data_IF_432048071954
#
_entry.id   IF_432048071954
#
_cell.length_a   1.000
_cell.length_b   1.000
_cell.length_c   1.000
_cell.angle_alpha   90.00
_cell.angle_beta   90.00
_cell.angle_gamma   90.00
#
_symmetry.space_group_name_H-M   'P 1'
#
loop_
_entity.id
_entity.type
_entity.pdbx_description
1 polymer ?
#
# COMPACT_ATOMS: atom_id res chain seq x y z
N UNK A 1 9.79 -0.07 7.34
CA UNK A 1 9.86 0.51 5.72
C UNK A 1 7.86 -0.42 5.15
N UNK A 2 7.44 0.22 4.54
CA UNK A 2 6.01 -0.45 4.18
C UNK A 2 6.17 -0.86 2.74
N UNK A 3 6.43 -0.47 1.64
CA UNK A 3 7.20 -0.66 0.50
C UNK A 3 8.31 -1.37 0.25
N UNK A 4 7.92 -2.69 -0.39
CA UNK A 4 8.96 -3.66 -0.79
C UNK A 4 9.63 -4.10 -2.08
N UNK A 5 10.27 -4.20 -2.75
CA UNK A 5 10.63 -4.53 -4.40
C UNK A 5 10.80 -6.20 -4.09
N UNK A 6 9.82 -7.08 -4.96
CA UNK A 6 9.89 -8.42 -5.15
C UNK A 6 10.08 -8.34 -6.66
N UNK A 7 11.04 -9.16 -7.38
CA UNK A 7 11.51 -8.74 -8.25
C UNK A 7 11.55 -7.66 -9.32
N UNK A 8 10.49 -7.65 -10.30
CA UNK A 8 10.09 -6.07 -11.20
C UNK A 8 9.30 -5.20 -10.64
N UNK A 9 8.87 -5.65 -9.61
CA UNK A 9 7.23 -5.23 -9.19
C UNK A 9 7.17 -4.33 -7.69
N UNK A 10 7.14 -3.69 -7.21
CA UNK A 10 7.14 -2.93 -5.89
C UNK A 10 5.88 -3.58 -5.60
N UNK A 11 5.84 -3.74 -4.29
CA UNK A 11 4.41 -4.24 -3.32
C UNK A 11 4.70 -3.56 -1.80
N UNK A 12 3.36 -3.71 -1.01
CA UNK A 12 3.58 -3.10 -0.06
C UNK A 12 3.06 -3.52 0.83
N UNK A 13 2.95 -3.33 2.39
CA UNK A 13 2.60 -4.55 3.46
C UNK A 13 2.56 -3.21 4.53
N UNK A 14 1.04 -2.80 5.17
CA UNK A 14 0.73 -2.01 6.03
C UNK A 14 -0.48 -2.76 6.92
N UNK A 15 -0.62 -2.20 8.30
CA UNK A 15 -1.48 -2.70 9.12
C UNK A 15 -2.34 -1.91 9.33
N UNK A 16 -3.26 -1.79 9.22
CA UNK A 16 -4.73 -0.92 8.80
C UNK A 16 -5.74 -2.19 9.96
N UNK A 17 -6.67 -1.07 11.24
CA UNK A 17 -7.65 -1.64 11.87
C UNK A 17 -7.38 -2.94 12.45
N UNK A 18 -6.22 -3.41 12.95
CA UNK A 18 -5.50 -5.26 12.96
C UNK A 18 -5.54 -5.95 11.90
N UNK A 19 -5.69 -5.83 10.81
CA UNK A 19 -5.64 -6.67 9.36
C UNK A 19 -4.49 -6.09 8.82
N UNK A 20 -4.02 -7.15 8.42
CA UNK A 20 -2.53 -7.23 7.52
C UNK A 20 -2.65 -7.06 5.92
N UNK A 21 -2.43 -5.72 5.61
CA UNK A 21 -3.10 -5.67 3.89
C UNK A 21 -1.68 -5.76 3.57
N UNK A 22 -1.57 -6.33 2.48
CA UNK A 22 -0.56 -6.85 1.57
C UNK A 22 -1.16 -6.86 0.06
N UNK A 23 -0.84 -6.29 -0.77
CA UNK A 23 -0.87 -6.09 -1.69
C UNK A 23 0.01 -5.39 -3.36
N UNK A 24 0.33 -5.90 -4.20
CA UNK A 24 1.06 -5.39 -5.43
C UNK A 24 0.78 -4.36 -6.04
N UNK A 25 2.11 -3.20 -5.93
CA UNK A 25 1.41 -1.64 -6.99
C UNK A 25 1.47 -2.34 -8.15
N UNK A 26 1.81 -3.41 -8.53
CA UNK A 26 2.21 -3.68 -9.97
C UNK A 26 3.40 -2.65 -10.70
N UNK A 27 3.76 -1.65 -10.15
CA UNK A 27 4.16 -0.64 -10.73
C UNK A 27 6.19 -0.91 -10.70
N UNK A 28 7.03 -0.48 -11.33
CA UNK A 28 8.52 -0.63 -11.71
C UNK A 28 9.03 0.33 -10.91
N UNK A 29 8.34 1.86 -10.09
CA UNK A 29 9.05 2.77 -9.49
C UNK A 29 8.66 2.68 -7.88
N UNK A 30 9.31 2.99 -7.47
CA UNK A 30 9.83 3.35 -6.26
C UNK A 30 8.40 4.31 -5.30
N UNK A 31 8.58 5.50 -6.07
CA UNK A 31 7.93 6.47 -5.60
C UNK A 31 6.20 6.58 -5.84
N UNK A 32 5.73 5.55 -6.91
CA UNK A 32 4.79 5.19 -7.34
C UNK A 32 4.27 4.71 -6.24
N UNK A 33 4.62 3.57 -5.83
CA UNK A 33 4.33 2.77 -4.75
C UNK A 33 4.25 3.26 -3.47
N UNK A 34 4.71 4.16 -2.99
CA UNK A 34 4.90 4.95 -1.80
C UNK A 34 3.43 5.47 -1.97
N UNK A 35 3.19 6.34 -2.86
CA UNK A 35 2.01 7.36 -3.11
C UNK A 35 0.75 6.01 -3.22
N UNK A 36 0.47 4.86 -3.93
CA UNK A 36 -0.29 4.21 -3.75
C UNK A 36 -0.50 3.24 -2.28
N UNK A 37 0.20 2.87 -1.49
CA UNK A 37 0.05 2.91 -0.54
C UNK A 37 -0.51 3.70 0.22
N UNK A 38 -0.45 4.88 0.30
CA UNK A 38 -0.78 6.61 0.84
C UNK A 38 -2.06 6.71 0.55
N UNK A 39 -2.58 6.11 -0.96
CA UNK A 39 -3.99 6.27 -1.19
C UNK A 39 -5.12 5.19 -0.38
N UNK A 40 -4.16 4.25 -0.61
CA UNK A 40 -4.95 3.35 -0.29
C UNK A 40 -5.26 3.32 1.75
N UNK A 41 -4.50 3.47 2.10
CA UNK A 41 -4.53 4.05 3.26
C UNK A 41 -5.67 5.04 3.72
N UNK A 42 -5.52 6.28 2.98
CA UNK A 42 -6.39 7.10 2.91
C UNK A 42 -7.98 6.90 2.57
N UNK A 43 -8.03 6.03 1.76
CA UNK A 43 -9.39 5.21 1.54
C UNK A 43 -9.64 4.43 2.36
N UNK A 44 -9.17 3.04 2.71
CA UNK A 44 -9.67 2.94 4.12
C UNK A 44 -9.55 3.79 5.01
N UNK A 45 -9.41 4.61 5.73
CA UNK A 45 -9.55 5.78 6.49
C UNK A 45 -10.86 6.31 6.42
N UNK A 46 -11.23 6.67 5.07
CA UNK A 46 -12.37 7.37 4.80
C UNK A 46 -13.26 6.38 4.71
N UNK A 47 -13.15 5.36 4.56
CA UNK A 47 -14.55 4.21 4.35
C UNK A 47 -14.87 3.69 6.08
N UNK A 48 -14.16 3.77 6.61
CA UNK A 48 -14.25 3.35 8.25
C UNK A 48 -15.69 4.77 8.60
N UNK A 49 -15.33 5.67 8.32
CA UNK A 49 -15.80 7.36 8.76
C UNK A 49 -17.74 7.64 8.44
N UNK A 50 -17.93 6.24 7.78
CA UNK A 50 -19.78 6.53 7.07
C UNK A 50 -20.24 5.72 8.04
#
# INVERSE_FOLDING_TARGET
MAVFKRGKKWWYKFVWNGELIRESTKQSNKRTAEQMEAAHKASLAKGEVG
#
